data_IF_802328780909
#
_entry.id   IF_802328780909
#
_cell.length_a   1.000
_cell.length_b   1.000
_cell.length_c   1.000
_cell.angle_alpha   90.00
_cell.angle_beta   90.00
_cell.angle_gamma   90.00
#
_symmetry.space_group_name_H-M   'P 1'
#
loop_
_entity.id
_entity.type
_entity.pdbx_description
1 polymer ?
#
# COMPACT_ATOMS: atom_id res chain seq x y z
N UNK A 1 13.51 8.64 30.25
CA UNK A 1 14.34 8.14 29.09
C UNK A 1 13.87 9.08 27.83
N UNK A 2 14.36 8.97 26.80
CA UNK A 2 14.19 9.57 25.19
C UNK A 2 14.62 8.58 24.80
N UNK A 3 13.28 8.35 23.66
CA UNK A 3 13.67 7.50 22.48
C UNK A 3 13.83 8.50 21.26
N UNK A 4 14.24 8.04 20.34
CA UNK A 4 14.65 9.38 19.08
C UNK A 4 14.68 8.74 18.18
N UNK A 5 14.35 9.00 16.95
CA UNK A 5 14.51 8.34 15.93
C UNK A 5 14.82 9.78 14.30
N UNK A 6 15.93 8.85 13.96
CA UNK A 6 16.77 9.37 12.87
C UNK A 6 16.69 8.70 11.35
N UNK A 7 16.92 10.06 10.76
CA UNK A 7 17.22 9.19 9.26
C UNK A 7 18.40 8.79 8.88
N UNK A 8 19.29 8.73 7.71
CA UNK A 8 20.33 8.16 7.48
C UNK A 8 21.50 9.57 7.36
N UNK A 9 21.12 10.95 8.02
CA UNK A 9 22.01 12.07 8.10
C UNK A 9 22.26 12.43 9.29
N UNK A 10 21.65 11.37 10.27
CA UNK A 10 21.13 11.66 11.81
C UNK A 10 20.21 13.03 12.05
N UNK A 11 19.43 13.21 11.37
CA UNK A 11 18.52 14.45 11.35
C UNK A 11 17.30 13.36 11.93
N UNK A 12 16.94 14.51 13.46
CA UNK A 12 15.41 14.10 13.92
C UNK A 12 14.39 13.69 13.07
N UNK A 13 13.62 12.65 12.99
CA UNK A 13 12.29 12.88 12.25
C UNK A 13 11.68 12.48 13.48
N UNK A 14 10.60 13.22 13.15
CA UNK A 14 9.32 13.67 13.93
C UNK A 14 7.85 13.41 13.32
N UNK A 15 7.63 13.31 11.94
CA UNK A 15 6.21 13.14 11.63
C UNK A 15 6.02 11.84 11.26
N UNK A 16 6.69 10.79 10.61
CA UNK A 16 6.88 9.76 10.70
C UNK A 16 6.73 8.42 11.28
N UNK A 17 7.22 8.79 13.00
CA UNK A 17 7.02 7.94 13.81
C UNK A 17 5.76 7.48 14.40
N UNK A 18 4.48 8.13 13.53
CA UNK A 18 2.84 7.88 13.97
C UNK A 18 2.99 6.27 13.99
N UNK A 19 3.63 5.30 12.97
CA UNK A 19 3.01 4.26 12.84
C UNK A 19 4.74 3.09 12.97
N UNK A 20 5.26 3.31 14.24
CA UNK A 20 6.07 2.53 14.97
C UNK A 20 6.06 2.84 16.69
N UNK A 21 6.12 1.35 17.01
CA UNK A 21 5.56 1.47 18.34
C UNK A 21 7.48 0.77 18.61
N UNK A 22 6.80 0.99 20.10
CA UNK A 22 8.38 0.39 21.17
C UNK A 22 7.69 -0.34 22.54
N UNK A 23 8.58 -0.55 22.89
CA UNK A 23 8.23 -1.53 24.55
C UNK A 23 9.30 -0.92 25.39
N UNK A 24 9.36 -0.83 26.61
CA UNK A 24 10.22 -0.65 27.67
C UNK A 24 10.16 -1.97 28.19
N UNK A 25 11.73 -2.10 28.75
CA UNK A 25 11.21 -3.65 29.69
C UNK A 25 12.33 -3.34 30.58
N UNK A 26 11.67 -3.77 31.93
CA UNK A 26 13.02 -3.93 32.82
C UNK A 26 14.25 -4.70 32.94
N UNK A 27 15.10 -4.88 33.93
CA UNK A 27 15.94 -6.23 33.90
C UNK A 27 15.62 -7.64 34.42
N UNK A 28 14.30 -7.74 34.92
CA UNK A 28 13.86 -8.66 34.68
C UNK A 28 13.13 -8.89 33.65
N UNK A 29 12.95 -8.14 32.37
CA UNK A 29 12.42 -8.51 31.30
C UNK A 29 10.95 -8.27 31.36
N UNK A 30 10.37 -7.69 32.16
CA UNK A 30 8.97 -6.99 32.75
C UNK A 30 8.44 -5.59 31.96
N UNK A 31 7.42 -5.46 31.27
CA UNK A 31 7.22 -4.12 30.46
C UNK A 31 7.02 -3.14 31.51
N UNK A 32 7.71 -2.16 31.80
CA UNK A 32 7.62 -1.00 32.50
C UNK A 32 5.80 -0.34 32.36
N UNK A 33 5.40 -0.13 31.37
CA UNK A 33 4.03 0.44 30.88
C UNK A 33 4.02 0.00 29.43
N UNK A 34 2.78 -0.14 29.04
CA UNK A 34 1.88 -0.44 27.06
C UNK A 34 3.10 -0.90 26.79
N UNK A 35 2.98 -0.34 25.32
CA UNK A 35 3.44 -0.03 24.23
C UNK A 35 3.19 1.38 23.69
N UNK A 36 4.82 2.01 23.62
CA UNK A 36 4.73 3.35 23.11
C UNK A 36 4.64 3.58 21.71
N UNK A 37 4.24 4.91 21.16
CA UNK A 37 4.19 5.69 20.02
C UNK A 37 4.15 6.85 19.71
N UNK A 38 5.15 8.02 19.37
CA UNK A 38 5.69 9.26 19.26
C UNK A 38 4.23 9.83 19.47
N UNK A 39 3.27 9.45 18.31
CA UNK A 39 2.08 10.13 18.08
C UNK A 39 0.82 9.95 18.83
N UNK A 40 0.89 8.74 19.01
CA UNK A 40 -0.40 8.61 20.52
C UNK A 40 -0.09 9.20 21.96
N UNK A 41 1.44 8.84 22.07
CA UNK A 41 1.70 9.71 23.62
C UNK A 41 1.77 10.71 23.75
N UNK A 42 1.59 11.79 22.62
CA UNK A 42 1.68 13.35 22.50
C UNK A 42 3.33 13.74 23.04
N UNK A 43 4.39 13.09 22.48
CA UNK A 43 5.62 13.12 22.77
C UNK A 43 5.91 13.10 24.46
N UNK A 44 4.95 12.53 25.01
CA UNK A 44 5.29 11.66 26.43
C UNK A 44 5.98 10.51 26.34
N UNK A 45 6.97 10.59 27.18
CA UNK A 45 8.38 9.31 27.75
C UNK A 45 7.93 8.88 28.73
N UNK A 46 8.05 7.46 29.44
CA UNK A 46 7.52 7.41 30.90
C UNK A 46 9.05 7.70 31.67
N UNK A 47 8.51 8.14 32.64
CA UNK A 47 9.19 8.30 33.97
C UNK A 47 9.91 7.42 34.61
N UNK A 48 11.23 7.15 34.38
CA UNK A 48 11.78 5.44 34.87
C UNK A 48 12.73 5.66 35.82
N UNK A 49 12.64 4.70 36.96
CA UNK A 49 13.45 4.79 38.24
C UNK A 49 14.81 4.53 37.81
N UNK A 50 16.28 4.86 38.27
CA UNK A 50 17.16 4.29 38.24
C UNK A 50 17.25 3.05 37.86
N UNK A 51 18.41 2.49 37.00
CA UNK A 51 17.78 1.04 36.27
C UNK A 51 18.50 0.79 35.02
N UNK A 52 18.80 -0.39 34.63
CA UNK A 52 18.85 -0.88 33.33
C UNK A 52 17.61 -1.44 32.74
N UNK A 53 17.36 -0.62 31.48
CA UNK A 53 16.03 -1.12 30.61
C UNK A 53 16.50 -1.52 29.54
N UNK A 54 15.57 -2.05 28.74
CA UNK A 54 15.59 -2.41 27.15
C UNK A 54 14.61 -1.69 26.07
N UNK A 55 14.45 -1.37 25.45
CA UNK A 55 13.69 -0.46 24.27
C UNK A 55 14.30 -1.16 23.26
N UNK A 56 12.61 -1.88 22.47
CA UNK A 56 12.87 -2.90 21.99
C UNK A 56 11.52 -2.11 20.33
N UNK A 57 11.69 -1.80 19.81
CA UNK A 57 10.90 -1.86 18.24
C UNK A 57 9.89 -3.00 18.12
N UNK A 58 8.85 -2.89 18.90
CA UNK A 58 7.66 -3.92 18.11
C UNK A 58 6.84 -3.93 17.26
N UNK A 59 6.69 -2.87 16.30
CA UNK A 59 6.04 -2.29 15.38
C UNK A 59 6.61 -1.34 14.34
N UNK A 60 6.70 -1.80 13.29
CA UNK A 60 6.88 -0.73 12.65
C UNK A 60 6.18 -1.04 10.65
N UNK A 61 5.96 -0.32 10.09
CA UNK A 61 5.63 -0.70 8.57
C UNK A 61 6.48 -1.65 7.98
N UNK A 62 6.54 -1.49 6.34
CA UNK A 62 7.80 -2.33 5.80
C UNK A 62 7.96 -0.85 5.00
N UNK A 63 8.09 0.17 4.98
CA UNK A 63 8.98 1.44 4.73
C UNK A 63 10.03 2.09 5.54
N UNK A 64 10.47 1.06 6.51
CA UNK A 64 11.29 1.44 6.95
C UNK A 64 12.25 0.41 7.01
N UNK A 65 13.27 0.84 6.61
CA UNK A 65 14.61 0.33 6.95
C UNK A 65 15.55 0.65 7.95
N UNK A 66 15.54 -0.04 8.62
CA UNK A 66 16.14 -0.22 10.01
C UNK A 66 17.97 -0.03 10.13
N UNK A 67 18.08 -0.93 9.54
CA UNK A 67 19.65 -1.24 8.82
C UNK A 67 20.48 -2.06 10.00
N UNK A 68 19.53 -1.76 11.67
CA UNK A 68 20.11 -1.72 12.87
C UNK A 68 19.44 -2.70 13.53
N UNK A 69 20.14 -2.73 14.66
CA UNK A 69 19.29 -3.46 15.69
C UNK A 69 17.90 -2.88 16.37
N UNK A 70 16.96 -3.37 16.97
CA UNK A 70 15.83 -3.27 16.63
C UNK A 70 15.70 -2.98 18.28
N UNK A 71 16.73 -3.63 19.08
CA UNK A 71 16.48 -4.09 20.41
C UNK A 71 17.70 -3.02 21.09
N UNK A 72 17.78 -2.26 22.06
CA UNK A 72 18.58 -1.05 22.63
C UNK A 72 18.54 -1.78 24.51
N UNK A 73 19.74 -1.80 24.72
CA UNK A 73 19.83 -1.60 26.42
C UNK A 73 20.18 0.21 26.52
N UNK A 74 19.72 0.40 27.69
CA UNK A 74 20.19 1.82 28.33
C UNK A 74 19.68 2.14 29.62
N UNK A 75 20.39 2.33 30.21
CA UNK A 75 21.16 2.68 32.08
C UNK A 75 20.02 4.42 32.38
N UNK A 76 19.01 4.21 33.23
CA UNK A 76 18.87 5.72 33.93
C UNK A 76 19.59 5.47 35.02
N UNK A 77 20.49 6.99 35.16
CA UNK A 77 21.62 7.24 36.32
C UNK A 77 21.18 8.52 37.15
N UNK A 78 21.63 9.03 38.06
CA UNK A 78 22.42 9.96 38.66
C UNK A 78 23.05 10.95 37.86
N UNK A 79 24.11 9.87 36.90
CA UNK A 79 24.87 10.60 35.95
C UNK A 79 23.73 11.11 34.66
N UNK A 80 23.15 9.88 34.44
CA UNK A 80 22.50 10.79 33.17
C UNK A 80 21.04 10.47 33.41
N UNK A 81 20.44 10.69 34.07
CA UNK A 81 18.84 10.85 34.69
C UNK A 81 17.78 10.66 33.14
N UNK A 82 18.22 11.04 32.02
CA UNK A 82 17.65 11.28 30.61
C UNK A 82 17.95 10.44 29.79
N UNK A 83 18.75 9.48 29.66
CA UNK A 83 19.19 8.55 28.71
C UNK A 83 18.28 8.64 27.08
N UNK A 84 19.32 9.24 26.41
CA UNK A 84 18.60 9.09 25.06
C UNK A 84 18.86 7.63 24.00
N UNK A 85 17.82 7.22 23.53
CA UNK A 85 18.06 5.73 22.41
C UNK A 85 17.56 6.50 21.30
N UNK A 86 18.43 6.16 20.65
CA UNK A 86 17.98 6.18 18.88
C UNK A 86 18.14 5.15 18.26
N UNK A 87 17.02 5.00 17.48
CA UNK A 87 17.11 4.72 16.11
C UNK A 87 17.17 4.95 14.96
N UNK A 88 17.94 4.89 14.18
CA UNK A 88 18.16 4.96 13.35
C UNK A 88 17.55 4.24 11.78
N UNK A 89 17.03 5.00 10.84
CA UNK A 89 16.62 4.42 9.32
C UNK A 89 16.68 5.05 8.55
N UNK A 90 16.18 4.34 7.31
CA UNK A 90 15.94 5.12 5.93
C UNK A 90 14.83 4.66 5.62
N UNK A 91 14.02 5.66 5.33
CA UNK A 91 13.00 5.67 4.67
C UNK A 91 13.01 4.87 3.27
N UNK A 92 12.07 3.74 2.65
CA UNK A 92 11.69 3.83 1.27
C UNK A 92 10.60 4.44 0.80
N UNK A 93 10.82 5.15 -0.18
CA UNK A 93 10.02 5.65 -0.69
C UNK A 93 9.12 4.99 -1.92
N UNK A 94 8.15 5.06 -2.15
CA UNK A 94 7.18 4.47 -3.30
C UNK A 94 6.77 5.31 -4.01
N UNK A 95 6.78 4.60 -5.49
CA UNK A 95 6.40 5.43 -6.67
C UNK A 95 5.55 4.82 -7.38
N UNK A 96 4.64 5.02 -8.39
CA UNK A 96 3.86 4.83 -9.58
C UNK A 96 4.84 3.84 -10.64
N UNK A 97 4.89 2.73 -10.64
CA UNK A 97 4.94 2.48 -12.40
C UNK A 97 4.04 2.36 -13.38
N UNK A 98 3.98 3.39 -14.17
CA UNK A 98 3.05 2.91 -15.37
C UNK A 98 4.10 2.32 -16.83
N UNK A 99 3.09 1.22 -16.89
CA UNK A 99 3.43 0.47 -18.36
C UNK A 99 2.03 0.41 -19.40
N UNK A 100 2.69 1.40 -20.61
CA UNK A 100 1.43 1.93 -21.76
C UNK A 100 1.91 1.23 -22.65
N UNK A 101 0.79 1.41 -23.63
CA UNK A 101 0.63 0.57 -25.36
C UNK A 101 0.44 1.65 -25.45
N UNK A 102 0.60 1.79 -26.87
CA UNK A 102 0.26 3.03 -27.76
C UNK A 102 -0.79 2.47 -28.47
N UNK A 103 -1.30 1.59 -28.67
CA UNK A 103 -2.83 0.74 -28.59
C UNK A 103 -3.51 -0.08 -27.70
N UNK A 104 -4.76 -0.66 -28.17
CA UNK A 104 -5.42 -1.35 -27.22
C UNK A 104 -5.11 -2.61 -26.75
N UNK A 105 -4.51 -2.87 -25.84
CA UNK A 105 -4.08 -4.57 -25.91
C UNK A 105 -5.28 -5.42 -25.57
N UNK A 106 -5.07 -6.67 -26.18
CA UNK A 106 -6.11 -8.04 -26.38
C UNK A 106 -6.48 -8.37 -24.71
N UNK A 107 -7.27 -8.90 -24.84
CA UNK A 107 -8.40 -9.38 -23.83
C UNK A 107 -7.15 -10.41 -23.23
N UNK A 108 -6.76 -10.78 -21.89
CA UNK A 108 -5.69 -11.79 -21.07
C UNK A 108 -4.24 -11.13 -21.06
N UNK A 109 -4.30 -10.17 -21.34
CA UNK A 109 -2.75 -9.58 -21.23
C UNK A 109 -2.11 -9.23 -19.97
N UNK A 110 -1.42 -9.68 -19.65
CA UNK A 110 -0.97 -9.75 -18.27
C UNK A 110 0.57 -9.04 -17.88
N UNK A 111 0.48 -7.80 -17.50
CA UNK A 111 1.67 -7.34 -17.16
C UNK A 111 2.16 -7.47 -15.39
N UNK A 112 3.56 -7.92 -15.47
CA UNK A 112 3.81 -8.12 -14.04
C UNK A 112 6.25 -7.49 -14.19
N UNK A 113 5.92 -7.53 -12.92
CA UNK A 113 7.45 -6.96 -12.47
C UNK A 113 8.22 -8.16 -11.46
N UNK A 114 8.70 -8.10 -11.52
CA UNK A 114 9.61 -8.78 -10.57
C UNK A 114 11.38 -8.21 -9.84
N UNK A 115 11.06 -8.05 -8.27
CA UNK A 115 12.15 -6.83 -8.04
C UNK A 115 13.65 -7.76 -7.28
N UNK A 116 14.02 -7.17 -6.80
CA UNK A 116 15.16 -7.66 -6.79
C UNK A 116 15.36 -8.84 -5.44
N UNK A 117 13.94 -9.04 -5.33
CA UNK A 117 13.73 -9.68 -3.93
C UNK A 117 13.22 -11.16 -4.33
N UNK A 118 13.33 -10.88 -6.17
CA UNK A 118 12.29 -12.45 -6.38
C UNK A 118 11.11 -12.40 -6.39
N UNK A 119 10.17 -10.81 -5.64
CA UNK A 119 8.63 -11.19 -5.59
C UNK A 119 8.31 -10.64 -7.09
N UNK A 120 7.59 -11.50 -7.95
CA UNK A 120 6.27 -10.93 -8.74
C UNK A 120 5.63 -10.28 -7.78
N UNK A 121 5.55 -9.33 -8.94
CA UNK A 121 4.30 -8.20 -8.61
C UNK A 121 3.34 -7.73 -9.81
N UNK A 122 1.79 -7.87 -9.93
CA UNK A 122 1.04 -7.74 -10.85
C UNK A 122 0.89 -6.26 -11.10
N UNK A 123 1.00 -5.93 -12.54
CA UNK A 123 0.76 -4.22 -12.51
C UNK A 123 -1.08 -4.41 -12.83
N UNK A 124 -1.77 -4.03 -12.40
CA UNK A 124 -3.54 -4.07 -12.87
C UNK A 124 -3.46 -3.30 -14.18
N UNK A 125 -4.61 -3.47 -14.84
CA UNK A 125 -5.01 -2.81 -16.06
C UNK A 125 -5.30 -1.54 -15.37
N UNK A 126 -5.61 -0.29 -15.91
CA UNK A 126 -6.01 0.70 -15.14
C UNK A 126 -7.66 0.74 -15.76
N UNK A 127 -8.39 0.90 -14.83
CA UNK A 127 -9.88 0.82 -15.54
C UNK A 127 -10.24 2.61 -16.01
N UNK A 128 -9.36 3.45 -16.27
CA UNK A 128 -9.71 4.84 -17.02
C UNK A 128 -9.04 5.11 -17.72
N UNK A 129 -7.64 4.69 -17.94
CA UNK A 129 -7.18 4.37 -19.62
C UNK A 129 -6.55 2.82 -19.92
N UNK A 130 -7.16 1.78 -20.45
CA UNK A 130 -7.43 0.64 -20.93
C UNK A 130 -5.76 0.31 -21.68
N UNK A 131 -5.07 1.10 -21.95
CA UNK A 131 -3.82 1.13 -22.73
C UNK A 131 -2.91 1.22 -21.76
N UNK A 132 -2.69 1.28 -19.97
CA UNK A 132 -2.07 1.30 -18.82
C UNK A 132 -2.31 0.00 -17.96
N UNK A 133 -1.11 0.06 -17.43
CA UNK A 133 -0.78 -1.44 -16.05
C UNK A 133 0.05 -0.27 -15.54
N UNK A 134 -0.67 -0.38 -13.97
CA UNK A 134 -0.11 1.01 -13.00
C UNK A 134 0.17 -0.17 -11.73
N UNK A 135 0.79 0.07 -10.92
CA UNK A 135 1.09 -0.10 -9.57
C UNK A 135 2.19 0.56 -8.48
N UNK A 136 1.82 1.11 -7.56
CA UNK A 136 2.78 1.35 -6.64
C UNK A 136 3.45 0.50 -6.67
N UNK A 137 5.22 0.54 -6.27
CA UNK A 137 6.37 0.03 -6.01
C UNK A 137 6.76 0.95 -4.98
N UNK A 138 8.15 -0.40 -4.09
CA UNK A 138 9.28 0.74 -3.31
C UNK A 138 10.07 1.21 -4.79
N UNK A 139 10.84 2.35 -4.75
CA UNK A 139 11.93 2.84 -5.49
C UNK A 139 13.07 1.59 -5.37
N UNK A 140 13.48 1.33 -6.31
CA UNK A 140 14.57 0.35 -7.16
C UNK A 140 14.28 0.13 -8.35
N UNK A 141 14.88 -1.44 -8.71
CA UNK A 141 15.53 -2.16 -10.13
C UNK A 141 13.93 -3.30 -10.16
N UNK A 142 13.76 -3.18 -11.42
CA UNK A 142 12.27 -4.05 -11.19
C UNK A 142 12.80 -4.82 -12.94
N UNK A 143 12.74 -6.10 -13.21
CA UNK A 143 12.39 -6.60 -14.77
C UNK A 143 10.68 -6.26 -14.89
N UNK A 144 10.58 -6.14 -16.17
CA UNK A 144 9.60 -5.84 -16.66
C UNK A 144 8.75 -7.29 -17.48
N UNK A 145 7.99 -7.78 -16.92
CA UNK A 145 7.56 -8.94 -17.93
C UNK A 145 5.73 -8.79 -18.29
N UNK A 146 5.91 -8.86 -19.78
CA UNK A 146 4.82 -8.55 -20.41
C UNK A 146 4.22 -10.38 -20.89
N UNK A 147 2.93 -10.42 -20.97
CA UNK A 147 2.57 -11.79 -21.05
C UNK A 147 1.49 -11.04 -22.12
N UNK A 148 1.35 -11.86 -23.33
CA UNK A 148 0.60 -11.52 -24.53
C UNK A 148 0.27 -12.82 -25.44
N UNK A 149 -1.22 -12.67 -25.26
CA UNK A 149 -2.29 -13.92 -26.19
C UNK A 149 -1.45 -14.32 -27.53
N UNK A 150 -1.55 -15.61 -28.13
CA UNK A 150 -1.28 -15.65 -29.09
C UNK A 150 -0.81 -14.99 -30.47
N UNK A 151 -0.21 -14.58 -31.28
CA UNK A 151 -0.29 -14.09 -32.66
C UNK A 151 -0.13 -12.33 -32.27
N UNK A 152 0.12 -11.57 -30.63
CA UNK A 152 0.98 -10.49 -30.38
C UNK A 152 2.14 -10.43 -29.74
N UNK A 153 3.06 -9.62 -29.97
CA UNK A 153 4.33 -9.45 -28.34
C UNK A 153 4.32 -7.75 -28.56
N UNK A 154 5.03 -7.35 -27.25
CA UNK A 154 5.30 -5.93 -27.40
C UNK A 154 6.69 -6.06 -27.77
N UNK A 155 6.97 -4.81 -27.72
CA UNK A 155 8.20 -3.98 -28.94
C UNK A 155 9.23 -4.54 -28.06
N UNK A 156 9.01 -4.65 -26.74
CA UNK A 156 10.37 -4.98 -25.66
C UNK A 156 9.66 -5.64 -24.85
N UNK A 157 10.16 -6.84 -24.13
CA UNK A 157 9.85 -7.42 -22.79
C UNK A 157 11.25 -8.32 -22.05
N UNK A 158 10.89 -8.73 -21.25
CA UNK A 158 11.77 -9.30 -19.71
C UNK A 158 13.74 -7.84 -19.95
N UNK A 159 12.51 -6.40 -19.97
CA UNK A 159 13.89 -5.57 -19.66
C UNK A 159 13.49 -4.73 -18.09
N UNK A 160 14.85 -4.60 -17.82
CA UNK A 160 15.27 -3.17 -16.85
C UNK A 160 14.68 -2.32 -16.43
N UNK A 161 13.89 -2.10 -15.45
CA UNK A 161 12.89 -0.29 -15.27
C UNK A 161 13.85 -0.07 -13.83
N UNK A 162 14.32 0.93 -13.94
CA UNK A 162 14.38 1.80 -12.46
C UNK A 162 13.30 2.83 -12.07
N UNK A 163 12.72 2.05 -10.89
CA UNK A 163 11.49 2.99 -10.30
C UNK A 163 12.37 4.11 -9.72
N UNK A 164 11.96 5.24 -9.42
CA UNK A 164 12.37 6.23 -8.55
C UNK A 164 11.37 7.27 -8.08
N UNK A 165 12.34 8.54 -7.75
CA UNK A 165 11.47 9.40 -7.27
C UNK A 165 10.90 10.43 -8.54
N UNK A 166 10.29 9.80 -9.31
CA UNK A 166 10.06 11.05 -10.84
C UNK A 166 8.68 10.12 -10.73
N UNK A 167 8.35 10.56 -12.51
CA UNK A 167 7.51 10.11 -13.42
C UNK A 167 7.37 8.70 -13.84
N UNK A 168 7.16 7.42 -13.33
CA UNK A 168 7.70 6.06 -14.05
C UNK A 168 6.76 5.77 -14.97
N UNK A 169 7.10 6.20 -16.42
CA UNK A 169 6.10 5.82 -17.27
C UNK A 169 7.06 5.13 -18.32
N UNK A 170 6.50 3.88 -19.04
CA UNK A 170 7.19 3.48 -20.06
C UNK A 170 6.09 3.28 -21.10
N UNK A 171 6.31 3.13 -22.30
CA UNK A 171 5.53 3.29 -23.77
C UNK A 171 5.91 1.93 -24.44
N UNK A 172 5.50 1.19 -24.66
CA UNK A 172 5.39 0.00 -25.74
C UNK A 172 4.53 0.23 -26.60
N UNK A 173 4.85 -0.74 -27.85
CA UNK A 173 4.41 -0.73 -28.93
C UNK A 173 4.01 -2.08 -29.05
N UNK A 174 2.41 -2.53 -29.43
CA UNK A 174 1.69 -3.81 -29.87
C UNK A 174 1.85 -4.08 -31.06
N UNK A 175 2.55 -5.33 -31.40
CA UNK A 175 3.06 -5.38 -33.00
C UNK A 175 2.25 -7.18 -33.07
N UNK A 176 1.48 -6.88 -34.23
CA UNK A 176 0.88 -8.58 -34.34
C UNK A 176 2.11 -8.94 -35.28
N UNK A 177 2.51 -10.37 -34.28
CA UNK A 177 3.05 -11.27 -35.15
C UNK A 177 2.42 -11.95 -36.58
N UNK A 178 3.38 -12.19 -37.30
CA UNK A 178 3.06 -12.61 -38.70
C UNK A 178 3.20 -14.15 -38.57
N UNK A 179 2.34 -15.01 -39.12
CA UNK A 179 2.06 -16.29 -39.40
C UNK A 179 3.78 -17.20 -39.80
N UNK A 180 4.62 -16.18 -40.21
CA UNK A 180 5.76 -17.00 -41.06
C UNK A 180 6.69 -16.73 -39.89
N UNK A 181 6.85 -17.09 -38.99
CA UNK A 181 7.67 -16.91 -37.39
C UNK A 181 7.69 -18.29 -36.83
N UNK A 182 6.72 -19.05 -37.45
CA UNK A 182 6.29 -20.25 -36.38
C UNK A 182 7.56 -21.48 -37.31
N UNK A 183 8.40 -20.86 -37.43
CA UNK A 183 9.40 -21.61 -38.40
C UNK A 183 10.91 -21.46 -37.78
N UNK A 184 11.33 -21.22 -36.44
CA UNK A 184 12.57 -21.93 -36.20
C UNK A 184 12.71 -21.78 -34.93
N UNK A 185 13.01 -23.50 -34.88
CA UNK A 185 13.73 -23.91 -33.30
C UNK A 185 12.58 -24.05 -31.96
N UNK A 186 12.52 -25.51 -31.79
CA UNK A 186 12.04 -25.30 -30.37
C UNK A 186 13.57 -25.14 -29.58
N UNK A 187 12.91 -23.99 -29.09
CA UNK A 187 13.44 -23.92 -27.05
C UNK A 187 12.56 -24.22 -25.98
N UNK A 188 13.15 -25.32 -25.63
CA UNK A 188 11.95 -26.14 -24.71
C UNK A 188 11.82 -25.21 -23.69
N UNK A 189 10.69 -25.45 -23.42
CA UNK A 189 9.95 -24.21 -22.35
C UNK A 189 10.86 -24.55 -20.82
N UNK A 190 11.04 -23.11 -20.11
CA UNK A 190 11.81 -23.09 -19.28
C UNK A 190 10.96 -24.39 -18.24
N UNK A 191 11.51 -25.46 -17.64
CA UNK A 191 10.54 -26.43 -16.85
C UNK A 191 11.30 -25.35 -15.37
N UNK A 192 10.10 -24.99 -14.74
CA UNK A 192 10.02 -24.98 -13.05
C UNK A 192 10.42 -25.92 -12.46
N UNK A 193 11.44 -25.64 -11.56
CA UNK A 193 11.85 -26.71 -11.01
C UNK A 193 10.47 -26.75 -10.05
N UNK A 194 10.68 -28.51 -10.13
CA UNK A 194 9.27 -28.70 -9.24
C UNK A 194 9.45 -28.49 -7.97
N UNK A 195 8.43 -27.96 -7.15
CA UNK A 195 8.18 -27.70 -5.65
C UNK A 195 7.82 -29.27 -5.31
N UNK A 196 8.78 -29.71 -4.53
CA UNK A 196 8.32 -31.16 -4.00
C UNK A 196 7.07 -31.41 -3.44
N UNK A 197 6.23 -32.10 -4.18
CA UNK A 197 4.63 -33.04 -3.95
C UNK A 197 4.78 -33.47 -2.65
N UNK A 198 4.61 -32.95 -1.19
CA UNK A 198 3.97 -33.70 -0.19
C UNK A 198 3.18 -34.86 -0.76
N UNK A 199 3.34 -36.15 -0.83
CA UNK A 199 2.90 -37.34 -0.79
C UNK A 199 1.25 -37.20 0.29
N UNK A 200 0.54 -37.01 0.34
CA UNK A 200 -0.81 -37.63 0.81
C UNK A 200 -1.19 -38.89 0.67
N UNK A 201 -0.92 -39.80 1.34
CA UNK A 201 -1.43 -41.01 0.91
C UNK A 201 -2.67 -41.05 1.12
N UNK A 202 -3.76 -41.17 -0.14
CA UNK A 202 -4.80 -41.91 -0.59
C UNK A 202 -5.38 -42.73 0.42
N UNK A 203 -6.08 -42.54 1.11
CA UNK A 203 -7.16 -43.67 1.78
C UNK A 203 -8.70 -43.89 0.62
N UNK A 204 -9.23 -44.98 0.32
CA UNK A 204 -9.86 -44.81 -0.45
C UNK A 204 -11.89 -44.81 -0.18
N UNK A 205 -12.14 -44.13 -1.06
CA UNK A 205 -13.33 -43.32 -0.79
C UNK A 205 -14.34 -44.68 -0.88
N UNK A 206 -14.95 -44.56 0.14
CA UNK A 206 -16.42 -45.79 0.11
C UNK A 206 -17.49 -44.52 0.26
N UNK A 207 -18.40 -44.78 -1.26
CA UNK A 207 -19.36 -43.88 -1.45
C UNK A 207 -21.10 -44.12 -0.12
N UNK A 208 -21.12 -42.95 0.32
CA UNK A 208 -22.80 -43.45 0.66
C UNK A 208 -23.34 -41.74 0.77
N UNK A 209 -24.56 -42.07 0.23
CA UNK A 209 -25.89 -41.24 -0.08
C UNK A 209 -26.09 -40.51 1.14
N UNK A 210 -26.46 -38.91 1.08
CA UNK A 210 -26.86 -38.41 2.50
C UNK A 210 -28.14 -38.93 3.22
N UNK A 211 -28.26 -39.00 4.56
CA UNK A 211 -29.40 -39.12 5.13
C UNK A 211 -29.61 -38.03 5.93
N UNK A 212 -30.67 -36.97 5.51
CA UNK A 212 -31.36 -36.18 6.27
C UNK A 212 -30.95 -35.81 7.84
N UNK A 213 -30.88 -34.65 8.43
CA UNK A 213 -30.76 -34.36 9.50
C UNK A 213 -31.23 -32.84 9.67
N UNK A 214 -32.34 -32.13 9.60
CA UNK A 214 -32.42 -31.16 10.57
C UNK A 214 -31.61 -29.98 11.30
N UNK A 215 -31.39 -28.95 10.85
CA UNK A 215 -30.83 -27.74 10.89
C UNK A 215 -32.03 -26.76 12.27
N UNK A 216 -31.65 -27.20 13.18
CA UNK A 216 -31.90 -25.88 14.38
C UNK A 216 -30.55 -24.75 14.57
N UNK A 217 -31.31 -23.37 14.12
CA UNK A 217 -30.38 -22.65 14.40
C UNK A 217 -29.67 -22.21 15.69
N UNK A 218 -28.72 -22.01 15.78
CA UNK A 218 -28.25 -21.48 17.44
C UNK A 218 -28.02 -20.06 17.23
N UNK A 219 -28.51 -19.28 18.22
CA UNK A 219 -28.29 -18.28 18.14
C UNK A 219 -27.12 -17.84 19.17
N UNK A 220 -26.38 -16.71 18.48
CA UNK A 220 -25.09 -16.57 19.18
C UNK A 220 -25.45 -14.93 20.12
N UNK A 221 -25.55 -15.38 21.33
CA UNK A 221 -25.98 -13.86 21.98
C UNK A 221 -24.42 -13.29 22.69
N UNK A 222 -24.71 -11.90 22.09
CA UNK A 222 -23.76 -11.00 22.72
C UNK A 222 -23.92 -10.33 23.82
N UNK A 223 -23.32 -10.60 24.60
CA UNK A 223 -22.96 -9.93 26.02
C UNK A 223 -22.53 -8.25 25.81
N UNK A 224 -23.57 -7.18 26.31
CA UNK A 224 -22.90 -6.34 26.97
C UNK A 224 -23.74 -5.91 27.78
N UNK A 225 -22.96 -5.78 28.91
CA UNK A 225 -23.57 -5.22 30.42
C UNK A 225 -24.56 -3.73 30.11
N UNK A 226 -25.49 -4.02 30.98
CA UNK A 226 -26.69 -3.26 31.02
C UNK A 226 -27.13 -1.81 31.15
N UNK A 227 -28.06 -1.52 30.51
CA UNK A 227 -28.74 -0.22 31.53
C UNK A 227 -30.21 0.15 30.99
N UNK A 228 -30.96 -0.88 31.30
CA UNK A 228 -32.37 0.16 31.58
C UNK A 228 -33.19 0.04 30.57
N UNK A 229 -34.32 -0.38 30.52
CA UNK A 229 -35.83 -0.95 29.93
C UNK A 229 -36.47 0.67 29.44
N UNK A 230 -36.42 0.90 28.18
CA UNK A 230 -38.38 1.19 27.82
C UNK A 230 -38.59 0.89 26.93
N UNK A 231 -39.66 0.03 26.35
CA UNK A 231 -41.41 -0.55 25.71
C UNK A 231 -40.56 -0.24 24.09
N UNK A 232 -40.95 -1.27 23.35
CA UNK A 232 -42.14 -1.13 22.21
C UNK A 232 -41.73 -0.71 20.97
N UNK A 233 -41.11 -1.31 19.57
CA UNK A 233 -41.81 -1.05 18.54
C UNK A 233 -41.32 -1.87 17.23
N UNK A 234 -41.56 -2.77 16.63
CA UNK A 234 -40.64 -3.51 15.81
C UNK A 234 -40.81 -2.85 14.69
N UNK A 235 -39.25 -2.41 13.85
CA UNK A 235 -38.60 -2.27 12.53
C UNK A 235 -39.05 -3.02 10.95
N UNK A 236 -40.17 -3.13 10.24
CA UNK A 236 -40.10 -3.83 9.08
C UNK A 236 -38.87 -3.31 8.66
N UNK A 237 -37.65 -4.43 7.49
CA UNK A 237 -36.71 -4.15 7.03
C UNK A 237 -36.62 -3.59 5.69
N UNK A 238 -35.85 -2.51 5.80
CA UNK A 238 -35.72 -1.95 4.83
C UNK A 238 -34.58 -1.38 4.56
N UNK A 239 -33.83 -1.55 3.35
CA UNK A 239 -32.05 -0.71 3.49
C UNK A 239 -32.10 0.67 3.22
N UNK A 240 -31.29 1.38 3.85
CA UNK A 240 -31.47 2.80 3.75
C UNK A 240 -31.42 3.06 2.80
N UNK A 241 -32.00 4.18 2.25
CA UNK A 241 -31.88 5.49 0.64
C UNK A 241 -30.61 6.15 0.65
N UNK A 242 -29.81 5.76 -0.53
CA UNK A 242 -29.00 6.87 -1.09
C UNK A 242 -29.71 8.17 -1.24
N UNK A 243 -28.87 9.01 -0.59
CA UNK A 243 -28.97 10.27 -0.49
C UNK A 243 -28.54 10.92 -2.22
N UNK A 244 -29.67 11.05 -3.31
CA UNK A 244 -29.34 11.49 -4.35
C UNK A 244 -31.12 12.17 -4.49
N UNK A 245 -31.23 13.09 -3.47
CA UNK A 245 -32.98 13.68 -4.02
C UNK A 245 -32.58 15.67 -2.89
N UNK A 246 -31.78 15.79 -4.21
CA UNK A 246 -31.41 17.43 -3.72
C UNK A 246 -31.10 18.31 -4.97
N UNK A 247 -31.37 17.98 -5.97
CA UNK A 247 -31.42 18.49 -7.17
C UNK A 247 -32.37 19.17 -8.32
N UNK A 248 -33.59 19.22 -7.40
CA UNK A 248 -34.84 20.12 -7.97
C UNK A 248 -35.29 20.61 -7.68
N UNK A 249 -34.83 21.81 -6.71
CA UNK A 249 -35.46 22.93 -7.11
C UNK A 249 -34.46 24.16 -6.69
N UNK A 250 -34.65 24.91 -7.82
CA UNK A 250 -34.48 26.53 -8.40
C UNK A 250 -34.04 26.67 -9.57
N UNK A 251 -34.94 26.70 -10.18
CA UNK A 251 -35.22 27.80 -11.73
C UNK A 251 -35.86 28.82 -11.60
N UNK A 252 -35.24 29.92 -11.57
CA UNK A 252 -36.17 31.34 -12.02
C UNK A 252 -34.97 32.53 -12.10
N UNK A 253 -34.72 33.61 -12.61
CA UNK A 253 -34.19 34.54 -13.07
C UNK A 253 -32.52 34.54 -13.34
N UNK A 254 -32.64 34.70 -14.79
CA UNK A 254 -31.95 34.85 -15.78
C UNK A 254 -32.71 36.39 -17.36
N UNK A 255 -33.06 37.33 -16.27
CA UNK A 255 -33.32 38.57 -17.33
C UNK A 255 -32.46 40.03 -16.52
N UNK A 256 -31.66 40.31 -17.56
CA UNK A 256 -31.30 41.91 -17.26
C UNK A 256 -29.59 42.09 -16.24
N UNK A 257 -28.47 42.61 -16.96
CA UNK A 257 -28.78 43.77 -17.71
C UNK A 257 -27.59 44.16 -18.13
N UNK A 258 -27.78 44.85 -19.60
CA UNK A 258 -26.65 45.27 -20.28
C UNK A 258 -25.76 46.77 -19.98
N UNK A 259 -24.32 46.59 -20.26
CA UNK A 259 -24.20 47.83 -20.16
C UNK A 259 -22.35 48.12 -19.54
N UNK A 260 -20.87 48.27 -20.42
CA UNK A 260 -20.66 49.22 -20.27
C UNK A 260 -19.31 49.83 -19.57
N UNK A 261 -17.94 49.67 -19.56
CA UNK A 261 -16.79 50.60 -19.80
C UNK A 261 -16.06 50.18 -20.63
N UNK A 262 -15.85 50.79 -21.22
CA UNK A 262 -14.33 51.10 -22.28
C UNK A 262 -13.59 52.11 -21.25
N UNK A 263 -12.49 51.94 -21.60
CA UNK A 263 -11.42 53.05 -21.15
C UNK A 263 -9.81 51.93 -21.76
N UNK A 264 -9.22 52.77 -22.77
CA UNK A 264 -8.11 52.01 -22.86
C UNK A 264 -6.71 53.01 -22.17
N UNK A 265 -5.53 52.50 -22.79
CA UNK A 265 -4.93 53.12 -22.97
C UNK A 265 -3.43 52.72 -24.07
N UNK A 266 -3.24 52.85 -24.92
CA UNK A 266 -1.82 53.07 -25.99
C UNK A 266 -0.77 53.72 -25.37
N UNK A 267 0.21 53.42 -25.49
CA UNK A 267 1.56 54.13 -25.79
C UNK A 267 2.73 53.33 -25.26
N UNK A 268 3.51 53.14 -26.16
CA UNK A 268 4.05 53.54 -27.34
C UNK A 268 5.44 52.65 -27.78
N UNK A 269 5.39 52.37 -29.25
CA UNK A 269 6.55 51.66 -29.92
C UNK A 269 7.64 53.22 -29.98
N UNK A 270 8.97 53.03 -29.74
CA UNK A 270 9.90 54.36 -30.60
C UNK A 270 11.32 53.32 -30.47
N UNK A 271 11.98 53.13 -31.53
CA UNK A 271 12.99 52.90 -31.52
C UNK A 271 14.40 53.64 -31.00
N UNK A 272 15.17 52.50 -30.69
CA UNK A 272 16.70 52.94 -31.01
C UNK A 272 17.88 51.98 -31.26
N UNK A 273 18.70 51.83 -32.39
CA UNK A 273 19.53 51.85 -32.53
C UNK A 273 19.35 50.49 -33.98
#
# INVERSE_FOLDING_TARGET
MEVVFTDSSGEVISYYPSVVRYQVVDDQGRVVEGEFNASYNAGTFPDLPFGTYTVKITLSDYHYDWGTELVKKVTVSAENPHPKVTFAFHYLDENKLTIGFDQPVPTGTVVKVVGNDGISRLLPQSIYDLKRFETMLMNGSYRVHVDLPAGYRASENDFLYEVSNQINFHLLSLVKASPEEYGGAIVAPWIQPENPTLEIPETPVTSVQPASSESKPVAVGYHTGGQTEVVASLPTTSLPKTGQEDLAATVLSLLGMSSLALAGFVASKKREG
#
